data_IF_579645333808
#
_entry.id   IF_579645333808
#
_cell.length_a   1.000
_cell.length_b   1.000
_cell.length_c   1.000
_cell.angle_alpha   90.00
_cell.angle_beta   90.00
_cell.angle_gamma   90.00
#
_symmetry.space_group_name_H-M   'P 1'
#
loop_
_entity.id
_entity.type
_entity.pdbx_description
1 polymer ?
#
# COMPACT_ATOMS: atom_id res chain seq x y z
N UNK A 1 -25.94 -21.22 16.59
CA UNK A 1 -26.02 -19.87 15.50
C UNK A 1 -27.23 -20.77 14.47
N UNK A 2 -28.54 -21.26 14.89
CA UNK A 2 -29.50 -21.88 13.75
C UNK A 2 -30.49 -20.66 13.38
N UNK A 3 -30.54 -19.23 14.03
CA UNK A 3 -30.93 -18.42 12.80
C UNK A 3 -30.81 -17.85 11.98
N UNK A 4 -29.66 -17.64 12.22
CA UNK A 4 -29.03 -16.63 11.23
C UNK A 4 -28.77 -17.17 9.96
N UNK A 5 -28.26 -18.54 9.63
CA UNK A 5 -28.59 -19.30 8.76
C UNK A 5 -29.97 -19.59 8.13
N UNK A 6 -30.79 -19.12 8.98
CA UNK A 6 -32.29 -19.08 8.37
C UNK A 6 -33.05 -17.99 7.07
N UNK A 7 -31.66 -17.10 7.71
CA UNK A 7 -31.83 -15.89 6.85
C UNK A 7 -32.11 -15.62 5.37
N UNK A 8 -32.83 -14.69 4.83
CA UNK A 8 -32.92 -15.00 3.06
C UNK A 8 -31.24 -14.42 2.74
N UNK A 9 -31.11 -15.09 1.53
CA UNK A 9 -29.55 -14.42 1.17
C UNK A 9 -29.27 -12.82 0.65
N UNK A 10 -30.22 -12.14 0.97
CA UNK A 10 -30.58 -10.98 0.82
C UNK A 10 -29.88 -10.18 1.86
N UNK A 11 -30.46 -10.40 3.15
CA UNK A 11 -30.32 -10.16 4.48
C UNK A 11 -28.96 -10.53 4.67
N UNK A 12 -28.13 -11.76 4.34
CA UNK A 12 -26.63 -12.29 4.63
C UNK A 12 -25.74 -11.67 3.76
N UNK A 13 -26.71 -10.83 2.50
CA UNK A 13 -25.25 -9.57 2.02
C UNK A 13 -25.47 -8.56 2.43
N UNK A 14 -26.83 -7.76 3.10
CA UNK A 14 -26.40 -6.56 3.81
C UNK A 14 -25.25 -6.78 5.06
N UNK A 15 -25.66 -7.80 5.28
CA UNK A 15 -24.79 -8.36 6.64
C UNK A 15 -23.22 -8.46 6.42
N UNK A 16 -22.78 -8.96 5.33
CA UNK A 16 -21.60 -8.53 4.16
C UNK A 16 -21.26 -7.44 4.41
N UNK A 17 -21.53 -6.63 3.61
CA UNK A 17 -21.71 -5.09 3.36
C UNK A 17 -21.40 -4.19 4.77
N UNK A 18 -22.17 -4.51 5.85
CA UNK A 18 -21.95 -3.78 7.18
C UNK A 18 -20.78 -4.14 8.12
N UNK A 19 -19.91 -5.16 7.83
CA UNK A 19 -18.52 -5.75 8.25
C UNK A 19 -17.58 -4.73 8.12
N UNK A 20 -17.01 -4.37 9.28
CA UNK A 20 -15.97 -3.62 9.34
C UNK A 20 -14.05 -4.28 9.34
N UNK A 21 -14.41 -5.35 8.61
CA UNK A 21 -13.25 -6.28 8.44
C UNK A 21 -13.60 -7.11 7.13
N UNK A 22 -12.31 -7.27 6.37
CA UNK A 22 -12.33 -8.09 5.12
C UNK A 22 -11.86 -9.86 5.83
N UNK A 23 -11.32 -9.48 7.16
CA UNK A 23 -11.48 -10.89 8.06
C UNK A 23 -12.33 -11.47 8.59
N UNK A 24 -13.13 -10.70 9.01
CA UNK A 24 -14.55 -11.30 9.27
C UNK A 24 -15.44 -11.94 8.58
N UNK A 25 -15.47 -11.03 6.61
CA UNK A 25 -16.00 -11.37 5.72
C UNK A 25 -15.54 -13.02 5.64
N UNK A 26 -14.24 -13.15 5.55
CA UNK A 26 -13.59 -14.46 5.27
C UNK A 26 -14.33 -15.66 6.54
N UNK A 27 -14.27 -14.74 7.61
CA UNK A 27 -14.63 -15.81 8.79
C UNK A 27 -16.41 -16.57 8.80
N UNK A 28 -16.99 -15.53 8.43
CA UNK A 28 -18.22 -15.55 7.87
C UNK A 28 -18.59 -16.50 6.51
N UNK A 29 -17.92 -16.46 5.73
CA UNK A 29 -17.65 -17.34 4.46
C UNK A 29 -17.21 -18.79 5.40
N UNK A 30 -16.79 -19.16 6.04
CA UNK A 30 -16.41 -20.24 7.14
C UNK A 30 -17.72 -21.16 7.37
N UNK A 31 -18.46 -20.23 8.05
CA UNK A 31 -19.69 -20.85 8.88
C UNK A 31 -20.63 -21.70 7.95
N UNK A 32 -21.17 -21.44 7.23
CA UNK A 32 -21.83 -22.19 5.96
C UNK A 32 -21.48 -22.04 4.53
N UNK A 33 -22.95 -23.12 3.94
CA UNK A 33 -22.65 -22.91 2.45
C UNK A 33 -23.40 -21.37 1.85
N UNK A 34 -23.90 -21.06 2.02
CA UNK A 34 -24.85 -19.93 2.06
C UNK A 34 -24.04 -18.94 1.99
N UNK A 35 -23.31 -18.54 3.41
CA UNK A 35 -22.59 -17.57 3.52
C UNK A 35 -21.50 -17.70 2.41
N UNK A 36 -20.61 -18.43 2.00
CA UNK A 36 -19.88 -18.71 1.05
C UNK A 36 -20.45 -18.60 -0.04
N UNK A 37 -21.20 -18.82 -0.58
CA UNK A 37 -21.87 -18.71 -1.89
C UNK A 37 -22.14 -17.21 -2.48
N UNK A 38 -22.95 -16.60 -1.28
CA UNK A 38 -23.23 -15.34 -1.32
C UNK A 38 -21.52 -14.53 -1.80
N UNK A 39 -20.28 -14.83 -0.78
CA UNK A 39 -19.52 -13.85 -0.95
C UNK A 39 -18.50 -14.43 -2.11
N UNK A 40 -18.63 -15.78 -2.72
CA UNK A 40 -17.89 -15.90 -3.74
C UNK A 40 -18.31 -15.98 -5.17
N UNK A 41 -19.76 -15.28 -4.97
CA UNK A 41 -20.48 -15.01 -6.63
C UNK A 41 -20.14 -13.67 -7.37
N UNK A 42 -19.85 -14.04 -8.38
CA UNK A 42 -18.91 -12.74 -9.41
C UNK A 42 -20.10 -11.47 -9.07
N UNK A 43 -21.17 -11.64 -8.71
CA UNK A 43 -21.65 -9.96 -9.02
C UNK A 43 -21.57 -9.38 -7.81
N UNK A 44 -21.78 -10.20 -6.82
CA UNK A 44 -21.47 -9.94 -5.47
C UNK A 44 -20.61 -9.74 -4.39
N UNK A 45 -19.70 -10.42 -4.85
CA UNK A 45 -18.63 -10.04 -3.98
C UNK A 45 -17.77 -8.93 -4.42
N UNK A 46 -17.62 -8.38 -5.66
CA UNK A 46 -16.92 -6.94 -5.35
C UNK A 46 -17.82 -6.09 -4.95
N UNK A 47 -18.91 -6.06 -4.79
CA UNK A 47 -20.18 -4.79 -4.07
C UNK A 47 -19.41 -5.04 -2.40
N UNK A 48 -19.19 -6.30 -2.03
CA UNK A 48 -19.33 -6.79 -0.42
C UNK A 48 -17.74 -6.20 -0.24
N UNK A 49 -17.12 -6.65 -0.85
CA UNK A 49 -15.29 -5.86 -0.45
C UNK A 49 -15.46 -4.64 -0.31
N UNK A 50 -16.29 -3.72 -1.57
CA UNK A 50 -16.40 -2.21 -1.88
C UNK A 50 -16.59 -1.63 -0.66
N UNK A 51 -18.00 -2.42 0.07
CA UNK A 51 -18.96 -1.92 0.77
C UNK A 51 -18.06 -1.64 1.99
N UNK A 52 -17.29 -2.81 2.39
CA UNK A 52 -16.77 -3.39 3.82
C UNK A 52 -14.97 -2.34 3.62
N UNK A 53 -14.49 -2.14 2.25
CA UNK A 53 -13.79 -0.81 2.29
C UNK A 53 -14.12 -0.14 2.46
N UNK A 54 -15.44 1.12 1.98
CA UNK A 54 -16.00 1.82 2.51
C UNK A 54 -16.00 2.37 4.49
N UNK A 55 -16.56 0.69 4.67
CA UNK A 55 -16.51 1.08 6.46
C UNK A 55 -15.74 0.73 6.88
N UNK A 56 -14.20 0.38 6.39
CA UNK A 56 -12.93 0.46 7.05
C UNK A 56 -12.10 1.74 7.06
N UNK A 57 -12.43 2.14 5.90
CA UNK A 57 -11.61 3.44 5.34
C UNK A 57 -12.19 4.95 6.17
N UNK A 58 -13.24 4.89 6.32
CA UNK A 58 -14.16 6.10 6.61
C UNK A 58 -13.97 7.59 6.89
N UNK A 59 -13.69 8.05 5.55
CA UNK A 59 -13.62 9.77 5.18
C UNK A 59 -11.99 9.85 5.60
N UNK A 60 -11.50 9.17 4.28
CA UNK A 60 -9.63 8.90 4.24
C UNK A 60 -9.48 10.15 4.09
N UNK A 61 -8.68 10.40 5.04
CA UNK A 61 -8.43 12.31 4.65
C UNK A 61 -6.70 12.34 5.53
N UNK A 62 -5.98 13.58 4.97
CA UNK A 62 -4.65 13.34 4.91
C UNK A 62 -4.40 14.04 6.72
N UNK A 63 -4.87 13.84 7.15
CA UNK A 63 -4.74 14.11 9.01
C UNK A 63 -4.36 13.38 9.54
N UNK A 64 -3.75 14.14 10.42
CA UNK A 64 -2.87 13.41 11.58
C UNK A 64 -3.32 12.00 12.19
N UNK A 65 -4.66 12.52 12.94
CA UNK A 65 -5.66 12.15 13.77
C UNK A 65 -5.82 10.51 13.06
N UNK A 66 -6.25 10.60 11.86
CA UNK A 66 -6.78 9.50 10.71
C UNK A 66 -5.18 8.58 10.38
N UNK A 67 -4.31 9.51 10.05
CA UNK A 67 -2.94 8.06 10.04
C UNK A 67 -2.45 7.89 11.04
N UNK A 68 -2.57 8.39 12.08
CA UNK A 68 -1.96 8.05 13.47
C UNK A 68 -3.20 6.66 13.94
N UNK A 69 -4.41 6.79 13.05
CA UNK A 69 -5.11 5.38 13.89
C UNK A 69 -4.85 4.52 12.81
N UNK A 70 -3.70 4.55 11.57
CA UNK A 70 -3.86 3.38 10.78
C UNK A 70 -2.27 3.14 11.12
N UNK A 71 -1.96 3.82 11.06
CA UNK A 71 -0.15 3.73 11.24
C UNK A 71 0.52 3.36 12.93
N UNK A 72 -0.40 3.73 13.87
CA UNK A 72 0.09 3.46 15.31
C UNK A 72 0.22 5.14 16.21
N UNK A 73 -0.22 5.28 17.39
CA UNK A 73 0.04 6.82 17.77
C UNK A 73 1.33 7.19 17.44
N UNK A 74 1.82 8.60 17.33
CA UNK A 74 3.46 9.20 16.85
C UNK A 74 4.42 8.15 16.37
N UNK A 75 3.53 7.56 14.90
CA UNK A 75 4.11 7.20 14.21
C UNK A 75 4.17 7.89 13.00
N UNK A 76 4.21 9.72 13.20
CA UNK A 76 4.33 10.45 12.22
C UNK A 76 5.91 11.20 12.27
N UNK A 77 6.74 11.51 11.43
CA UNK A 77 7.79 12.21 11.27
C UNK A 77 7.05 13.25 10.90
N UNK A 78 8.08 14.44 11.26
CA UNK A 78 7.73 16.20 10.65
C UNK A 78 9.28 16.79 10.65
N UNK A 79 9.68 17.09 9.69
CA UNK A 79 10.27 17.94 9.79
C UNK A 79 10.97 19.00 10.49
N UNK A 80 12.05 19.25 11.18
CA UNK A 80 11.60 20.70 11.98
C UNK A 80 11.95 22.51 11.06
N UNK A 81 11.39 22.93 11.16
CA UNK A 81 10.89 24.35 10.72
C UNK A 81 12.41 24.98 10.84
N UNK A 82 13.57 24.84 11.12
CA UNK A 82 14.40 25.33 11.51
C UNK A 82 15.43 24.97 10.46
N UNK A 83 15.56 23.92 9.51
CA UNK A 83 15.96 22.76 8.95
C UNK A 83 14.86 22.31 7.86
N UNK A 84 14.12 22.65 7.38
CA UNK A 84 13.57 22.17 5.55
C UNK A 84 14.28 20.72 4.88
N UNK A 85 13.54 20.35 4.44
CA UNK A 85 14.04 19.71 3.62
C UNK A 85 15.44 20.97 2.65
N UNK A 86 16.81 20.56 2.55
CA UNK A 86 17.29 21.65 1.71
C UNK A 86 16.62 21.67 0.27
N UNK A 87 16.41 22.21 -0.57
CA UNK A 87 15.90 22.07 -1.76
C UNK A 87 14.69 22.23 -1.72
N UNK A 88 13.47 22.06 -0.97
CA UNK A 88 12.10 22.00 -0.75
C UNK A 88 11.81 23.56 -1.18
N UNK A 89 10.74 23.09 -2.78
CA UNK A 89 10.35 24.16 -3.06
C UNK A 89 8.79 24.40 -3.33
N UNK A 90 8.16 23.15 -3.00
CA UNK A 90 6.74 23.19 -3.32
C UNK A 90 6.28 23.43 -1.84
N UNK A 91 5.16 24.66 -1.89
CA UNK A 91 4.82 24.82 -1.06
C UNK A 91 3.74 24.01 0.19
N UNK A 92 2.85 23.35 -0.79
CA UNK A 92 1.98 22.55 -0.28
C UNK A 92 2.18 21.27 0.24
N UNK A 93 3.44 20.71 -0.26
CA UNK A 93 4.17 19.31 0.09
C UNK A 93 5.32 20.13 1.84
N UNK A 94 5.56 21.24 1.92
CA UNK A 94 6.20 21.58 3.12
C UNK A 94 4.94 21.90 4.15
N UNK A 95 3.58 22.80 3.69
CA UNK A 95 2.59 22.59 4.26
C UNK A 95 1.91 21.42 5.19
N UNK A 96 2.01 20.45 3.85
CA UNK A 96 1.84 18.81 4.55
C UNK A 96 2.92 18.37 5.82
N UNK A 97 4.03 18.44 5.23
CA UNK A 97 5.12 17.68 6.25
C UNK A 97 5.67 18.79 7.72
N UNK A 98 5.26 19.91 7.44
CA UNK A 98 5.41 21.00 8.57
C UNK A 98 3.96 20.60 9.57
N UNK A 99 2.67 20.47 9.23
CA UNK A 99 1.53 20.61 10.20
C UNK A 99 1.09 19.01 10.39
N UNK A 100 0.81 18.04 9.43
CA UNK A 100 0.72 16.72 9.29
C UNK A 100 2.20 15.72 9.59
N UNK A 101 2.93 16.04 8.63
CA UNK A 101 4.05 14.35 8.77
C UNK A 101 3.59 13.76 7.91
N UNK A 102 4.79 12.83 7.65
CA UNK A 102 5.19 11.37 6.92
C UNK A 102 5.03 10.02 7.44
N UNK A 103 4.33 9.28 7.71
CA UNK A 103 4.53 8.14 8.69
C UNK A 103 5.75 7.43 8.31
N UNK A 104 6.58 7.23 9.78
CA UNK A 104 7.53 6.55 9.99
C UNK A 104 7.19 4.78 10.34
N UNK A 105 7.03 4.31 9.38
CA UNK A 105 6.52 2.62 9.38
C UNK A 105 8.01 1.83 9.08
N UNK A 106 7.65 0.76 9.47
CA UNK A 106 7.97 -0.70 8.80
C UNK A 106 6.97 -1.10 8.66
N UNK A 107 6.10 -1.52 7.06
CA UNK A 107 5.24 -3.05 7.06
C UNK A 107 5.69 -4.09 6.30
N UNK A 108 6.02 -4.94 7.06
CA UNK A 108 6.54 -6.11 6.98
C UNK A 108 6.03 -6.39 5.74
N UNK A 109 4.54 -6.45 5.65
CA UNK A 109 3.59 -7.72 4.20
C UNK A 109 3.60 -7.00 3.62
N UNK A 110 3.39 -5.54 3.35
CA UNK A 110 3.54 -4.33 2.21
C UNK A 110 4.70 -4.39 1.51
N UNK A 111 5.71 -4.61 2.45
CA UNK A 111 7.28 -4.49 2.21
C UNK A 111 7.91 -2.84 2.12
N UNK A 112 6.86 -2.08 2.63
CA UNK A 112 7.49 -0.33 2.84
C UNK A 112 7.95 -0.32 4.16
N UNK A 113 9.18 0.25 4.16
CA UNK A 113 9.87 0.94 5.26
C UNK A 113 10.15 2.54 4.86
N UNK A 114 10.11 2.89 6.06
CA UNK A 114 10.22 4.17 6.64
C UNK A 114 11.07 4.67 7.44
N UNK A 115 11.32 4.20 8.23
CA UNK A 115 11.36 4.12 9.96
C UNK A 115 13.24 4.75 9.93
N UNK A 116 14.00 5.09 8.54
CA UNK A 116 15.24 5.39 8.40
C UNK A 116 14.92 6.74 8.78
N UNK A 117 13.60 7.79 8.45
CA UNK A 117 13.54 8.70 8.21
C UNK A 117 13.94 9.51 9.59
N UNK A 118 13.99 8.87 10.76
CA UNK A 118 14.29 8.90 12.07
C UNK A 118 15.76 9.33 12.16
N UNK A 119 16.86 8.48 11.67
CA UNK A 119 18.09 9.37 11.33
C UNK A 119 18.41 10.10 10.88
N UNK A 120 17.36 11.12 10.64
CA UNK A 120 17.59 12.65 10.08
C UNK A 120 17.10 14.00 11.15
N UNK A 121 16.21 12.77 12.38
CA UNK A 121 16.03 13.90 13.17
C UNK A 121 17.33 14.50 14.27
N UNK A 122 18.26 13.33 14.48
CA UNK A 122 19.47 13.25 15.36
C UNK A 122 21.17 13.63 14.82
N UNK A 123 21.20 13.36 13.61
CA UNK A 123 22.16 13.49 12.68
C UNK A 123 22.14 14.63 11.98
N UNK A 124 22.89 15.77 11.82
CA UNK A 124 22.82 16.74 11.03
C UNK A 124 23.32 16.32 9.32
N UNK A 125 23.51 15.19 9.08
CA UNK A 125 23.06 14.81 7.47
C UNK A 125 21.77 14.86 6.85
N UNK A 126 22.90 15.77 6.49
CA UNK A 126 21.40 16.07 5.18
C UNK A 126 20.79 14.82 4.42
N UNK A 127 19.49 15.40 4.45
CA UNK A 127 18.67 14.04 3.97
C UNK A 127 19.89 13.32 2.47
N UNK A 128 18.97 11.64 2.53
CA UNK A 128 19.32 11.00 1.62
C UNK A 128 18.91 11.69 0.47
N UNK A 129 18.89 12.78 0.05
CA UNK A 129 18.96 13.39 -1.15
C UNK A 129 20.33 13.11 -2.43
N UNK A 130 19.65 12.13 -3.26
CA UNK A 130 20.76 12.36 -4.03
C UNK A 130 21.16 13.48 -4.82
N UNK A 131 22.12 13.94 -4.42
CA UNK A 131 22.71 15.08 -4.85
C UNK A 131 22.47 15.50 -6.27
N UNK A 132 22.64 16.41 -7.22
CA UNK A 132 22.33 17.10 -8.34
C UNK A 132 23.56 15.76 -9.16
N UNK A 133 24.60 15.59 -8.27
CA UNK A 133 26.00 15.13 -8.89
C UNK A 133 25.69 13.20 -9.20
N UNK A 134 25.09 13.07 -7.60
CA UNK A 134 24.32 11.56 -7.68
C UNK A 134 23.33 11.43 -9.10
N UNK A 135 22.35 12.62 -8.78
CA UNK A 135 21.48 12.85 -10.00
C UNK A 135 22.31 12.69 -11.53
N UNK A 136 23.38 13.14 -11.60
CA UNK A 136 24.15 13.28 -13.20
C UNK A 136 25.00 12.21 -13.28
N UNK A 137 25.13 11.49 -12.14
CA UNK A 137 25.77 10.05 -12.91
C UNK A 137 24.72 9.13 -12.91
N UNK A 138 23.90 9.17 -12.41
CA UNK A 138 22.51 8.18 -12.92
C UNK A 138 21.52 8.66 -14.01
N UNK A 139 22.22 10.21 -14.93
CA UNK A 139 21.17 10.80 -15.55
C UNK A 139 22.22 10.95 -16.79
N UNK A 140 22.30 11.19 -17.85
CA UNK A 140 23.53 11.40 -18.98
C UNK A 140 23.49 13.58 -19.24
N UNK A 141 24.55 13.69 -19.04
CA UNK A 141 24.43 15.46 -19.42
C UNK A 141 23.71 16.23 -20.38
N UNK A 142 22.98 15.00 -21.43
CA UNK A 142 22.00 15.76 -22.51
C UNK A 142 20.78 16.13 -21.90
N UNK A 143 20.05 15.37 -21.04
CA UNK A 143 18.96 15.45 -20.18
C UNK A 143 18.72 16.42 -18.77
N UNK A 144 20.26 17.01 -18.87
CA UNK A 144 19.97 17.73 -17.71
C UNK A 144 19.32 19.09 -17.16
N UNK A 145 18.56 20.09 -18.28
CA UNK A 145 17.59 20.43 -17.97
C UNK A 145 15.92 19.19 -17.81
N UNK A 146 16.02 18.12 -17.84
CA UNK A 146 15.08 17.35 -17.56
C UNK A 146 14.87 16.60 -16.44
N UNK A 147 15.77 16.72 -15.40
CA UNK A 147 16.06 15.82 -14.45
C UNK A 147 15.17 16.55 -13.04
N UNK A 148 14.40 15.52 -12.72
CA UNK A 148 13.86 16.03 -11.44
C UNK A 148 14.51 16.20 -10.34
N UNK A 149 14.75 17.81 -9.68
CA UNK A 149 15.50 18.22 -8.51
C UNK A 149 14.34 16.88 -7.26
N UNK A 150 15.07 15.94 -6.70
CA UNK A 150 14.92 15.10 -5.49
C UNK A 150 15.50 15.79 -4.12
N UNK A 151 14.63 15.46 -3.32
CA UNK A 151 15.00 16.12 -2.33
C UNK A 151 14.64 15.31 -1.47
N UNK A 152 13.65 14.26 -1.28
CA UNK A 152 13.73 13.33 0.03
C UNK A 152 13.53 12.17 -0.21
N UNK A 153 14.01 10.80 0.77
CA UNK A 153 13.67 9.53 0.37
C UNK A 153 12.80 9.29 1.43
N UNK A 154 11.37 9.35 1.26
CA UNK A 154 10.29 8.97 2.30
C UNK A 154 10.68 7.15 2.35
N UNK A 155 10.96 6.12 1.57
CA UNK A 155 11.02 5.20 2.22
C UNK A 155 11.56 4.40 0.90
N UNK A 156 11.43 2.95 1.21
CA UNK A 156 12.25 1.64 0.13
C UNK A 156 10.81 0.74 0.40
N UNK A 157 10.66 0.23 -0.82
CA UNK A 157 9.93 -1.62 -0.96
C UNK A 157 11.18 -2.18 -1.96
N UNK A 158 10.94 -3.51 -1.96
CA UNK A 158 12.44 -4.59 -2.82
C UNK A 158 13.76 -3.63 -3.07
N UNK A 159 14.38 -2.81 -2.40
CA UNK A 159 15.38 -2.06 -2.25
C UNK A 159 15.30 -0.95 -3.11
N UNK A 160 14.30 -0.54 -3.76
CA UNK A 160 13.63 0.48 -4.83
C UNK A 160 13.32 1.65 -3.80
N UNK A 161 13.97 3.15 -3.94
CA UNK A 161 14.03 3.79 -3.51
C UNK A 161 12.10 4.80 -3.52
N UNK A 162 11.01 5.36 -2.60
CA UNK A 162 10.70 6.27 -2.84
C UNK A 162 10.96 7.64 -2.72
N UNK A 163 10.73 8.48 -4.03
CA UNK A 163 11.62 10.06 -3.65
C UNK A 163 10.42 11.06 -4.59
N UNK A 164 11.01 12.20 -3.64
CA UNK A 164 9.92 12.96 -3.60
C UNK A 164 10.55 13.88 -4.28
N UNK A 165 10.18 14.55 -5.49
CA UNK A 165 10.84 15.72 -6.20
C UNK A 165 10.29 17.02 -5.56
N UNK A 166 11.21 17.97 -5.29
CA UNK A 166 11.10 19.31 -4.96
C UNK A 166 10.25 20.60 -5.33
N UNK A 167 9.94 20.45 -6.68
CA UNK A 167 9.57 21.61 -7.29
C UNK A 167 8.04 21.08 -7.59
N UNK A 168 7.63 20.15 -7.25
CA UNK A 168 6.30 19.74 -7.89
C UNK A 168 5.58 18.59 -6.75
N UNK A 169 6.13 18.15 -5.67
CA UNK A 169 5.63 17.04 -4.35
C UNK A 169 5.38 16.21 -5.17
N UNK A 170 5.52 15.54 -6.30
CA UNK A 170 5.20 14.38 -7.22
C UNK A 170 6.70 13.41 -6.62
N UNK A 171 5.87 12.07 -6.20
CA UNK A 171 6.43 11.05 -5.66
C UNK A 171 7.13 10.39 -6.96
N UNK A 172 8.25 9.76 -6.90
CA UNK A 172 8.62 8.54 -7.61
C UNK A 172 8.85 7.48 -7.22
N UNK A 173 8.71 6.66 -7.85
CA UNK A 173 9.54 5.01 -7.62
C UNK A 173 10.73 4.89 -8.46
N UNK A 174 12.08 4.69 -7.69
CA UNK A 174 13.49 4.59 -8.08
C UNK A 174 14.14 3.82 -7.90
N UNK A 175 14.68 2.77 -9.11
CA UNK A 175 15.66 1.77 -9.05
C UNK A 175 17.07 2.03 -9.21
N UNK A 176 17.83 2.08 -7.91
CA UNK A 176 19.36 2.13 -8.00
C UNK A 176 20.21 1.17 -8.67
N UNK A 177 19.72 0.44 -8.95
CA UNK A 177 20.47 -1.11 -9.14
C UNK A 177 19.91 -1.14 -10.80
N UNK A 178 18.59 -0.86 -11.34
CA UNK A 178 18.06 -1.16 -12.32
C UNK A 178 18.93 -0.91 -13.79
N UNK A 179 20.50 -1.41 -13.48
CA UNK A 179 21.40 -1.61 -14.73
C UNK A 179 22.19 0.10 -14.97
N UNK A 180 23.41 -0.01 -15.25
CA UNK A 180 24.24 0.89 -15.76
C UNK A 180 23.36 1.31 -17.41
N UNK A 181 23.27 2.75 -17.16
CA UNK A 181 22.73 3.30 -18.41
C UNK A 181 20.92 3.73 -18.51
N UNK A 182 19.90 4.43 -17.99
CA UNK A 182 18.88 5.04 -18.48
C UNK A 182 17.70 4.87 -18.04
N UNK A 183 17.10 3.83 -16.95
CA UNK A 183 15.66 3.63 -16.56
C UNK A 183 15.93 3.74 -15.12
N UNK A 184 16.55 4.49 -14.06
CA UNK A 184 16.51 4.58 -12.63
C UNK A 184 15.27 4.62 -12.54
N UNK A 185 14.04 5.54 -13.07
CA UNK A 185 12.83 6.09 -12.78
C UNK A 185 12.09 4.72 -13.33
N UNK A 186 11.05 4.65 -12.06
CA UNK A 186 9.94 3.33 -12.66
C UNK A 186 9.11 3.72 -12.67
N UNK A 187 8.17 4.92 -12.08
CA UNK A 187 7.33 5.53 -12.43
C UNK A 187 7.02 6.69 -11.52
N UNK A 188 5.65 7.16 -11.75
CA UNK A 188 5.34 8.19 -10.32
C UNK A 188 4.15 7.13 -9.57
N UNK A 189 4.35 7.50 -8.51
CA UNK A 189 3.51 6.57 -7.59
C UNK A 189 2.39 7.32 -6.79
N UNK A 190 2.27 8.88 -6.85
CA UNK A 190 1.19 9.76 -6.30
C UNK A 190 1.91 10.92 -6.71
N UNK A 191 0.76 11.65 -6.68
CA UNK A 191 0.91 13.20 -7.38
C UNK A 191 1.79 14.11 -6.17
N UNK A 192 1.11 13.88 -4.98
CA UNK A 192 1.19 14.48 -3.65
C UNK A 192 1.54 13.78 -2.83
N UNK A 193 1.99 14.19 -1.81
CA UNK A 193 2.54 13.42 -0.72
C UNK A 193 1.14 13.18 0.53
N UNK A 194 0.57 14.28 0.68
CA UNK A 194 -0.73 13.77 1.29
C UNK A 194 -1.74 12.61 0.65
N UNK A 195 -1.73 12.65 -0.51
CA UNK A 195 -2.56 11.48 -1.09
C UNK A 195 -1.97 10.20 -1.19
N UNK A 196 -0.62 9.97 -1.30
CA UNK A 196 0.34 8.85 -1.46
C UNK A 196 0.09 8.12 0.40
N UNK A 197 0.29 9.38 1.48
CA UNK A 197 0.06 8.53 2.90
C UNK A 197 -1.22 8.00 2.88
N UNK A 198 -2.42 8.72 2.25
CA UNK A 198 -4.00 8.53 2.53
C UNK A 198 -3.55 6.88 1.50
N UNK A 199 -3.40 7.01 0.60
CA UNK A 199 -3.63 5.43 -0.28
C UNK A 199 -2.58 4.49 0.22
N UNK A 200 -1.01 4.87 1.17
CA UNK A 200 -0.76 3.53 2.10
C UNK A 200 -1.50 3.43 3.76
N UNK A 201 -2.17 4.30 4.03
CA UNK A 201 -2.76 3.94 5.14
C UNK A 201 -4.11 3.19 4.72
N UNK A 202 -5.16 3.38 4.09
CA UNK A 202 -6.22 2.80 3.25
C UNK A 202 -5.69 0.84 2.54
N UNK A 203 -4.17 1.44 2.27
CA UNK A 203 -3.89 -0.32 2.30
C UNK A 203 -3.26 -1.25 3.37
N UNK A 204 -2.64 -0.71 4.50
CA UNK A 204 -2.57 -0.70 6.07
C UNK A 204 -3.87 -1.61 6.37
N UNK A 205 -4.61 -0.70 6.59
CA UNK A 205 -6.35 -0.72 6.81
C UNK A 205 -6.54 -2.29 6.45
N UNK A 206 -6.94 -2.15 5.03
CA UNK A 206 -7.39 -3.69 4.56
C UNK A 206 -6.56 -4.77 4.71
N UNK A 207 -4.96 -4.55 5.13
CA UNK A 207 -3.97 -5.61 5.10
C UNK A 207 -3.70 -6.06 6.83
N UNK A 208 -4.28 -5.20 7.91
CA UNK A 208 -3.52 -5.58 9.29
C UNK A 208 -4.73 -6.50 9.49
N UNK A 209 -5.87 -6.44 9.40
CA UNK A 209 -7.11 -8.14 9.82
C UNK A 209 -6.63 -9.29 9.18
N UNK A 210 -5.87 -9.18 7.78
CA UNK A 210 -5.30 -10.20 7.66
C UNK A 210 -4.32 -11.59 8.29
N UNK A 211 -3.50 -10.74 9.33
CA UNK A 211 -2.23 -11.14 10.30
C UNK A 211 -2.89 -12.50 11.25
N UNK A 212 -4.14 -12.56 11.32
CA UNK A 212 -5.44 -12.68 12.48
C UNK A 212 -5.47 -14.15 12.00
N UNK A 213 -5.22 -15.07 10.67
CA UNK A 213 -5.48 -15.71 10.37
C UNK A 213 -4.37 -16.92 10.38
N UNK A 214 -4.72 -17.52 11.14
CA UNK A 214 -3.18 -18.56 11.60
C UNK A 214 -2.94 -19.62 10.16
N UNK A 215 -2.02 -20.19 10.47
CA UNK A 215 -1.14 -20.48 9.61
C UNK A 215 -2.07 -22.52 9.82
N UNK A 216 -2.59 -22.82 10.80
CA UNK A 216 -3.10 -24.28 11.21
C UNK A 216 -4.57 -24.58 9.88
N UNK A 217 -4.79 -24.33 8.99
CA UNK A 217 -5.46 -24.02 8.11
C UNK A 217 -5.38 -25.12 7.00
N UNK A 218 -6.34 -25.86 7.03
CA UNK A 218 -6.60 -26.91 5.62
C UNK A 218 -5.85 -26.35 4.15
N UNK A 219 -5.28 -27.34 3.76
CA UNK A 219 -5.05 -26.46 2.39
C UNK A 219 -6.20 -25.55 1.47
N UNK A 220 -7.26 -26.25 1.09
CA UNK A 220 -8.68 -25.86 0.95
C UNK A 220 -8.99 -24.36 1.36
N UNK A 221 -8.77 -24.12 3.03
CA UNK A 221 -9.50 -22.98 3.50
C UNK A 221 -7.96 -22.26 3.50
N UNK A 222 -7.42 -22.35 3.24
CA UNK A 222 -6.23 -21.42 2.73
C UNK A 222 -6.25 -20.60 1.37
N UNK A 223 -6.12 -22.03 0.16
CA UNK A 223 -7.02 -21.12 -1.13
C UNK A 223 -7.86 -20.42 -0.81
N UNK A 224 -9.27 -20.84 -0.53
CA UNK A 224 -10.16 -19.69 -0.23
C UNK A 224 -9.77 -18.30 0.62
N UNK A 225 -8.95 -18.48 1.74
CA UNK A 225 -8.36 -16.82 2.17
C UNK A 225 -7.74 -16.48 1.11
N UNK A 226 -6.88 -17.04 0.31
CA UNK A 226 -6.01 -16.41 -0.72
C UNK A 226 -6.96 -16.04 -1.66
N UNK A 227 -7.87 -16.37 -1.96
CA UNK A 227 -8.76 -16.04 -3.46
C UNK A 227 -9.92 -14.34 -2.59
N UNK A 228 -10.19 -14.48 -1.75
CA UNK A 228 -10.81 -13.52 -0.61
C UNK A 228 -9.57 -12.59 -0.05
N UNK A 229 -8.65 -12.54 -0.65
CA UNK A 229 -7.62 -11.70 -0.30
C UNK A 229 -7.34 -10.95 -1.95
N UNK A 230 -7.10 -12.01 -2.53
CA UNK A 230 -7.01 -11.22 -3.83
C UNK A 230 -7.96 -10.59 -4.72
N UNK A 231 -9.28 -10.63 -4.44
CA UNK A 231 -10.54 -10.20 -4.72
C UNK A 231 -10.59 -8.87 -3.87
N UNK A 232 -10.24 -8.96 -2.84
CA UNK A 232 -10.54 -7.27 -1.74
C UNK A 232 -9.16 -6.67 -2.43
N UNK A 233 -8.42 -7.14 -2.74
CA UNK A 233 -7.15 -6.14 -2.91
C UNK A 233 -7.25 -5.61 -4.24
N UNK A 234 -7.87 -6.05 -5.53
CA UNK A 234 -8.57 -5.84 -6.49
C UNK A 234 -8.80 -4.95 -6.62
N UNK A 235 -10.50 -4.76 -5.36
CA UNK A 235 -11.18 -4.00 -5.10
C UNK A 235 -10.83 -3.15 -4.74
N UNK A 236 -9.87 -2.97 -3.77
CA UNK A 236 -8.80 -1.77 -3.36
C UNK A 236 -8.21 -0.94 -4.33
N UNK A 237 -7.64 -1.62 -5.10
CA UNK A 237 -6.71 -1.20 -6.25
C UNK A 237 -7.20 -0.26 -7.36
N UNK A 238 -8.62 -0.59 -7.54
CA UNK A 238 -9.72 0.19 -8.42
C UNK A 238 -9.38 1.15 -7.43
N UNK A 239 -10.73 1.26 -6.57
CA UNK A 239 -10.55 2.20 -5.73
C UNK A 239 -9.18 3.36 -5.49
N UNK A 240 -8.33 2.66 -5.02
CA UNK A 240 -7.20 4.07 -4.75
C UNK A 240 -7.00 4.55 -5.91
N UNK A 241 -7.53 4.00 -7.33
CA UNK A 241 -7.67 4.55 -8.36
C UNK A 241 -8.18 5.74 -8.87
N UNK A 242 -9.18 5.75 -8.24
CA UNK A 242 -10.03 6.51 -8.16
C UNK A 242 -9.58 7.75 -7.18
N UNK A 243 -8.58 7.87 -6.43
CA UNK A 243 -8.21 8.80 -5.64
C UNK A 243 -6.80 9.30 -6.49
N UNK A 244 -5.86 8.67 -6.91
CA UNK A 244 -4.62 9.12 -7.81
C UNK A 244 -4.74 7.95 -9.24
N UNK A 245 -4.63 8.74 -10.49
CA UNK A 245 -3.81 7.75 -11.24
C UNK A 245 -2.91 7.36 -11.32
N UNK A 246 -2.00 7.79 -10.74
CA UNK A 246 -0.77 7.32 -10.61
C UNK A 246 -0.90 5.92 -10.20
N UNK A 247 -1.93 5.20 -9.34
CA UNK A 247 -2.19 3.65 -9.11
C UNK A 247 -2.37 2.99 -10.33
N UNK A 248 -3.40 3.49 -10.92
CA UNK A 248 -3.62 2.49 -12.26
C UNK A 248 -2.53 2.10 -13.22
N UNK A 249 -1.95 3.32 -13.38
CA UNK A 249 -0.81 3.51 -14.76
C UNK A 249 0.53 2.58 -14.56
N UNK A 250 0.40 1.29 -14.58
CA UNK A 250 1.64 0.46 -14.77
C UNK A 250 2.17 0.51 -13.80
N UNK A 251 1.99 1.50 -12.36
CA UNK A 251 3.00 1.70 -11.21
C UNK A 251 3.50 0.07 -10.95
N UNK A 252 4.57 0.43 -11.23
CA UNK A 252 5.78 -0.92 -10.61
C UNK A 252 5.65 -1.22 -8.94
N UNK A 253 5.45 0.32 -8.33
CA UNK A 253 5.49 0.62 -7.01
C UNK A 253 4.14 -0.49 -6.60
N UNK A 254 3.05 0.31 -7.10
CA UNK A 254 1.94 -0.52 -6.11
C UNK A 254 1.64 -1.99 -6.83
N UNK A 255 2.30 -2.30 -7.99
CA UNK A 255 2.53 -3.58 -8.36
C UNK A 255 3.09 -4.58 -7.26
N UNK A 256 4.67 -4.13 -6.08
CA UNK A 256 5.15 -4.21 -5.66
C UNK A 256 4.31 -4.58 -3.84
N UNK A 257 3.70 -3.44 -3.45
CA UNK A 257 2.59 -3.19 -2.58
C UNK A 257 1.62 -4.23 -2.76
N UNK A 258 0.99 -4.91 -3.61
CA UNK A 258 0.08 -5.27 -4.02
C UNK A 258 0.66 -7.10 -3.87
N UNK A 259 1.61 -7.54 -4.16
CA UNK A 259 2.30 -8.81 -4.65
C UNK A 259 2.97 -8.83 -3.30
N UNK A 260 3.49 -7.75 -2.38
CA UNK A 260 3.50 -8.49 -1.21
C UNK A 260 2.88 -8.43 0.00
N UNK A 261 1.72 -7.80 0.06
CA UNK A 261 0.87 -7.85 0.31
C UNK A 261 0.10 -9.38 0.84
N UNK A 262 0.07 -9.92 -0.77
CA UNK A 262 -0.51 -11.26 -0.80
C UNK A 262 0.40 -12.02 0.05
N UNK A 263 1.54 -11.97 0.25
CA UNK A 263 2.82 -12.89 1.01
C UNK A 263 4.01 -12.88 -0.07
N UNK A 264 4.24 -12.06 -1.22
CA UNK A 264 5.15 -11.77 -2.30
C UNK A 264 5.54 -13.08 -3.30
N UNK A 265 5.97 -13.20 -4.21
CA UNK A 265 6.53 -14.21 -5.42
C UNK A 265 7.23 -15.38 -4.42
N UNK A 266 7.67 -15.00 -3.38
CA UNK A 266 8.74 -16.14 -3.04
C UNK A 266 8.25 -17.13 -2.00
N UNK A 267 6.68 -16.58 -1.36
CA UNK A 267 5.79 -17.53 -0.45
C UNK A 267 4.96 -18.75 -1.29
N UNK A 268 4.29 -17.46 -1.90
CA UNK A 268 3.24 -18.32 -3.37
C UNK A 268 3.71 -19.11 -4.13
N UNK A 269 4.95 -18.88 -4.85
CA UNK A 269 5.64 -19.76 -6.05
C UNK A 269 5.27 -21.53 -5.59
N UNK A 270 5.66 -21.27 -4.38
CA UNK A 270 6.03 -22.74 -3.79
C UNK A 270 5.08 -23.60 -3.44
N UNK A 271 3.73 -22.99 -2.86
CA UNK A 271 2.73 -23.45 -3.02
C UNK A 271 1.43 -23.79 -3.68
N UNK A 272 1.85 -22.82 -4.56
CA UNK A 272 0.69 -23.09 -6.38
C UNK A 272 1.34 -23.77 -6.97
N UNK A 273 2.72 -23.55 -7.28
CA UNK A 273 3.13 -25.05 -7.99
C UNK A 273 3.35 -26.42 -7.79
N UNK A 274 3.57 -26.35 -6.48
CA UNK A 274 2.93 -28.09 -6.05
C UNK A 274 2.29 -28.29 -5.95
N UNK A 275 1.22 -27.49 -5.72
CA UNK A 275 -0.56 -28.18 -6.06
C UNK A 275 -0.83 -28.51 -7.48
N UNK A 276 0.11 -28.33 -8.42
CA UNK A 276 -0.27 -28.28 -9.78
C UNK A 276 0.40 -29.85 -10.62
N UNK A 277 1.53 -29.61 -9.92
CA UNK A 277 2.60 -30.79 -10.22
C UNK A 277 1.92 -32.21 -9.57
N UNK A 278 0.93 -32.34 -8.57
CA UNK A 278 0.47 -33.62 -8.25
C UNK A 278 -1.05 -34.09 -8.69
N UNK A 279 -1.52 -33.29 -9.79
CA UNK A 279 -3.00 -34.22 -10.89
C UNK A 279 -1.80 -34.70 -12.01
N UNK A 280 -1.28 -35.75 -11.70
CA UNK A 280 -0.62 -36.27 -12.99
C UNK A 280 -0.38 -38.04 -12.62
N UNK A 281 -1.08 -38.45 -11.84
CA UNK A 281 -1.21 -40.14 -11.40
C UNK A 281 -2.68 -40.91 -11.03
#
# INVERSE_FOLDING_TARGET
MPEFLSLPPELIFHVYCSLDSIGDAYFLSQTSKQTYYIVSQQKSQPKIFDAIIDNITQDPAPAQAWLEAQFGPGSLWQPTEATPPVDLTDDETLEFLLDVGFPLVNLPRVGFNSIFLRQFVDEEQRFYGCTLDDLYIMFHPEERDELPVLSLCFGVISSQLVMLNNNNGIIYFYDLLGGLYMNCVRGIIAYVPDTFVVLLGMVVVVTKDLCKVSPDVSQRNFKRGVEVLMNSLDVQRKKLGDYDFAVDYYSEFWDDVFDNSLGGRRGFGLYVFNGFAGMSE
#
